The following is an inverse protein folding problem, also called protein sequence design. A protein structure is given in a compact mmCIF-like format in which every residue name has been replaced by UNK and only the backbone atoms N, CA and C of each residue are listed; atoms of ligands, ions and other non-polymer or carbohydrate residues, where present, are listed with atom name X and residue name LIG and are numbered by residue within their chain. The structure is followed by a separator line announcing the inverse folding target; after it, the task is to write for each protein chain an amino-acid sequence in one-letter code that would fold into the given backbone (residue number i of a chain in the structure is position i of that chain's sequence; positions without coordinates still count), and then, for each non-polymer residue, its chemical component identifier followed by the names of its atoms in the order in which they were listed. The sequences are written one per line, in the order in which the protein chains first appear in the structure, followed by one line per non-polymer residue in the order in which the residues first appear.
data_IF_028763787706
#
_entry.id   IF_028763787706
#
_cell.length_a   1.000
_cell.length_b   1.000
_cell.length_c   1.000
_cell.angle_alpha   90.00
_cell.angle_beta   90.00
_cell.angle_gamma   90.00
#
_symmetry.space_group_name_H-M   'P 1'
#
loop_
_entity.id
_entity.type
_entity.pdbx_description
1 polymer ?
#
# COMPACT_ATOMS: atom_id res chain seq x y z
N UNK A 1 -39.56 5.56 28.69
CA UNK A 1 -39.11 4.26 28.52
C UNK A 1 -38.11 4.04 26.95
N UNK A 2 -38.17 4.79 26.01
CA UNK A 2 -37.71 4.29 24.79
C UNK A 2 -35.75 4.57 24.71
N UNK A 3 -35.34 5.87 25.50
CA UNK A 3 -33.83 5.94 25.25
C UNK A 3 -32.91 5.16 25.16
N UNK A 4 -33.29 3.61 26.25
CA UNK A 4 -32.66 2.72 25.70
C UNK A 4 -31.86 1.61 24.26
N UNK A 5 -32.56 1.83 23.89
CA UNK A 5 -32.45 0.80 22.59
C UNK A 5 -31.64 1.83 21.18
N UNK A 6 -31.82 2.83 21.37
CA UNK A 6 -30.71 3.61 20.21
C UNK A 6 -28.80 4.22 20.63
N UNK A 7 -28.82 3.18 21.94
CA UNK A 7 -27.25 2.97 22.45
C UNK A 7 -27.10 1.77 21.90
N UNK A 8 -27.83 0.42 22.18
CA UNK A 8 -27.57 -0.62 21.38
C UNK A 8 -26.90 -0.90 20.10
N UNK A 9 -28.10 -0.05 18.97
CA UNK A 9 -27.87 -0.21 18.07
C UNK A 9 -26.28 0.68 17.45
N UNK A 10 -25.98 1.84 18.23
CA UNK A 10 -24.68 2.36 17.64
C UNK A 10 -23.66 1.35 18.52
N UNK A 11 -23.57 0.77 19.41
CA UNK A 11 -22.35 -0.23 19.78
C UNK A 11 -22.33 -1.21 18.76
N UNK A 12 -23.29 -1.94 18.46
CA UNK A 12 -22.73 -3.13 17.44
C UNK A 12 -22.61 -2.57 15.67
N UNK A 13 -22.52 -1.26 15.20
CA UNK A 13 -21.98 -1.06 14.02
C UNK A 13 -20.90 0.06 14.22
N UNK A 14 -20.08 0.59 15.42
CA UNK A 14 -18.79 0.88 15.36
C UNK A 14 -17.83 -0.86 15.19
N UNK A 15 -18.95 -1.30 16.40
CA UNK A 15 -17.90 -3.12 16.55
C UNK A 15 -17.62 -3.49 15.03
N UNK A 16 -18.47 -3.12 14.52
CA UNK A 16 -18.36 -4.00 12.80
C UNK A 16 -17.62 -3.38 11.97
N UNK A 17 -17.49 -1.77 11.94
CA UNK A 17 -15.97 -0.90 11.36
C UNK A 17 -15.24 -1.51 12.07
N UNK A 18 -14.79 -1.96 13.34
CA UNK A 18 -13.42 -1.62 13.91
C UNK A 18 -12.87 -3.16 13.25
N UNK A 19 -13.98 -4.38 13.03
CA UNK A 19 -13.54 -5.51 12.71
C UNK A 19 -12.95 -5.42 11.53
N UNK A 20 -13.36 -4.81 10.70
CA UNK A 20 -13.07 -4.59 9.15
C UNK A 20 -11.48 -3.64 8.89
N UNK A 21 -11.43 -2.34 9.34
CA UNK A 21 -10.23 -2.02 9.46
C UNK A 21 -9.27 -2.64 10.17
N UNK A 22 -9.54 -3.24 11.32
CA UNK A 22 -8.41 -4.34 11.74
C UNK A 22 -7.81 -5.44 10.44
N UNK A 23 -9.00 -6.02 9.89
CA UNK A 23 -8.45 -7.58 8.96
C UNK A 23 -7.47 -6.76 7.64
N UNK A 24 -7.91 -5.06 7.57
CA UNK A 24 -7.79 -4.61 5.87
C UNK A 24 -5.70 -4.30 6.67
N UNK A 25 -6.27 -3.55 7.89
CA UNK A 25 -4.48 -3.46 8.84
C UNK A 25 -3.44 -4.64 8.45
N UNK A 26 -3.99 -6.18 8.89
CA UNK A 26 -3.13 -6.86 8.74
C UNK A 26 -2.94 -7.14 7.05
N UNK A 27 -3.74 -7.40 6.38
CA UNK A 27 -2.80 -7.24 4.90
C UNK A 27 -2.27 -6.45 4.85
N UNK A 28 -2.52 -5.32 4.82
CA UNK A 28 -1.54 -4.29 4.27
C UNK A 28 0.04 -4.45 4.98
N UNK A 29 -0.29 -4.79 6.32
CA UNK A 29 1.21 -5.27 7.04
C UNK A 29 2.11 -6.56 6.11
N UNK A 30 1.36 -7.43 5.88
CA UNK A 30 1.62 -8.51 4.81
C UNK A 30 1.82 -8.30 3.77
N UNK A 31 1.24 -7.54 3.01
CA UNK A 31 1.76 -6.81 1.79
C UNK A 31 2.83 -6.10 1.60
N UNK A 32 3.39 -5.68 2.72
CA UNK A 32 4.38 -4.31 3.08
C UNK A 32 5.84 -5.70 2.90
N UNK A 33 5.34 -6.75 3.87
CA UNK A 33 6.73 -7.64 4.60
C UNK A 33 6.99 -8.09 3.35
N UNK A 34 5.98 -8.69 2.47
CA UNK A 34 6.10 -9.74 1.02
C UNK A 34 6.92 -8.53 -0.22
N UNK A 35 7.01 -6.99 0.21
CA UNK A 35 6.94 -5.68 -0.84
C UNK A 35 8.93 -5.86 -0.71
N UNK A 36 9.09 -5.87 0.52
CA UNK A 36 10.50 -6.00 1.58
C UNK A 36 11.09 -6.73 0.70
N UNK A 37 10.80 -7.84 1.03
CA UNK A 37 11.15 -9.39 0.42
C UNK A 37 11.92 -9.46 -0.99
N UNK A 38 10.19 -9.07 -1.73
CA UNK A 38 10.82 -8.83 -3.25
C UNK A 38 11.56 -7.87 -3.71
N UNK A 39 12.04 -6.61 -2.75
CA UNK A 39 12.79 -5.56 -3.58
C UNK A 39 14.20 -5.50 -3.37
N UNK A 40 14.59 -6.73 -2.77
CA UNK A 40 16.00 -7.12 -2.12
C UNK A 40 16.75 -8.03 -3.66
N UNK A 41 15.86 -8.73 -3.75
CA UNK A 41 16.17 -9.36 -5.36
C UNK A 41 16.66 -8.57 -6.21
N UNK A 42 15.70 -7.91 -6.66
CA UNK A 42 15.14 -6.99 -7.61
C UNK A 42 16.79 -5.96 -7.60
N UNK A 43 17.21 -5.60 -6.27
CA UNK A 43 18.21 -4.26 -6.38
C UNK A 43 19.56 -5.54 -6.44
N UNK A 44 19.86 -6.40 -5.76
CA UNK A 44 20.76 -7.51 -5.85
C UNK A 44 20.82 -7.57 -7.21
N UNK A 45 19.41 -8.12 -8.31
CA UNK A 45 19.83 -8.76 -10.15
C UNK A 45 20.19 -7.07 -10.77
N UNK A 46 20.05 -6.13 -10.17
CA UNK A 46 19.68 -4.74 -11.56
C UNK A 46 21.44 -4.12 -10.98
N UNK A 47 22.30 -4.63 -9.81
CA UNK A 47 23.31 -4.56 -9.39
C UNK A 47 24.42 -5.40 -10.10
N UNK A 48 24.24 -6.56 -10.07
CA UNK A 48 24.48 -7.99 -10.56
C UNK A 48 24.35 -7.87 -12.16
N UNK A 49 23.25 -6.81 -12.86
CA UNK A 49 23.39 -7.19 -14.26
C UNK A 49 24.26 -5.98 -14.51
N UNK A 50 24.52 -4.67 -13.87
CA UNK A 50 25.63 -3.58 -13.70
C UNK A 50 26.92 -4.23 -14.09
N UNK A 51 27.49 -4.72 -12.90
CA UNK A 51 28.75 -4.98 -12.62
C UNK A 51 28.70 -6.07 -13.91
N UNK A 52 28.12 -7.19 -14.33
CA UNK A 52 28.19 -8.01 -15.71
C UNK A 52 28.55 -7.03 -16.92
N UNK A 53 27.37 -6.12 -16.99
CA UNK A 53 27.74 -5.29 -17.52
C UNK A 53 29.48 -4.29 -18.04
N UNK A 54 29.75 -3.80 -16.43
CA UNK A 54 30.96 -3.15 -16.80
C UNK A 54 32.07 -3.53 -16.63
N UNK A 55 32.24 -4.97 -16.71
CA UNK A 55 33.57 -5.53 -15.82
C UNK A 55 33.45 -6.70 -16.85
N UNK A 56 32.35 -6.86 -17.21
CA UNK A 56 32.49 -8.45 -18.07
C UNK A 56 32.48 -8.57 -19.91
N UNK A 57 31.83 -7.06 -19.98
CA UNK A 57 31.28 -6.66 -20.76
C UNK A 57 29.96 -7.69 -21.88
N UNK A 58 29.87 -8.36 -20.79
CA UNK A 58 28.49 -9.41 -21.15
C UNK A 58 27.19 -9.41 -20.25
N UNK A 59 26.17 -8.76 -20.57
CA UNK A 59 24.21 -8.79 -19.72
C UNK A 59 24.22 -9.84 -19.78
N UNK A 60 24.06 -10.85 -18.82
CA UNK A 60 23.19 -11.77 -18.92
C UNK A 60 21.70 -11.15 -19.37
N UNK A 61 20.81 -12.22 -20.47
CA UNK A 61 19.43 -11.32 -21.16
C UNK A 61 18.79 -11.96 -19.92
N UNK A 62 18.92 -13.27 -19.17
CA UNK A 62 17.54 -13.68 -18.03
C UNK A 62 17.73 -12.45 -16.67
N UNK A 63 18.43 -11.72 -16.96
CA UNK A 63 18.59 -10.65 -15.69
C UNK A 63 17.60 -9.55 -15.63
N UNK A 64 17.84 -9.44 -17.09
CA UNK A 64 16.65 -8.31 -17.64
C UNK A 64 14.65 -8.68 -17.66
N UNK A 65 15.06 -9.65 -17.89
CA UNK A 65 13.64 -10.41 -17.90
C UNK A 65 13.42 -10.72 -16.48
N UNK A 66 14.04 -11.04 -15.69
CA UNK A 66 13.79 -10.97 -14.31
C UNK A 66 13.35 -10.01 -13.76
N UNK A 67 14.53 -9.11 -13.53
CA UNK A 67 14.16 -7.89 -13.22
C UNK A 67 12.63 -7.24 -13.81
N UNK A 68 12.24 -7.08 -14.70
CA UNK A 68 11.10 -6.99 -15.29
C UNK A 68 9.70 -7.19 -14.72
N UNK A 69 10.07 -8.62 -14.19
CA UNK A 69 8.78 -9.39 -13.74
C UNK A 69 8.78 -9.04 -12.43
N UNK A 70 9.95 -8.79 -11.62
CA UNK A 70 9.81 -8.21 -10.02
C UNK A 70 9.19 -7.00 -10.33
N UNK A 71 9.83 -6.04 -10.94
CA UNK A 71 9.45 -4.83 -10.66
C UNK A 71 7.96 -4.49 -11.30
N UNK A 72 7.07 -5.48 -11.92
CA UNK A 72 5.69 -5.21 -12.55
C UNK A 72 4.63 -5.91 -10.93
N UNK A 73 5.40 -6.97 -10.49
CA UNK A 73 4.88 -7.44 -9.11
C UNK A 73 5.19 -6.89 -7.89
N UNK A 74 6.18 -6.09 -7.63
CA UNK A 74 6.44 -4.68 -6.68
C UNK A 74 5.30 -3.28 -7.05
N UNK A 75 5.56 -2.92 -8.50
CA UNK A 75 4.90 -1.95 -8.83
C UNK A 75 3.21 -2.54 -8.42
N UNK A 76 2.49 -3.16 -8.53
CA UNK A 76 1.20 -3.99 -8.52
C UNK A 76 0.81 -3.65 -6.54
N UNK A 77 1.50 -4.90 -5.94
CA UNK A 77 1.68 -5.00 -4.79
C UNK A 77 1.92 -3.14 -4.04
N UNK A 78 2.73 -2.40 -4.39
CA UNK A 78 2.80 -0.97 -4.22
C UNK A 78 2.26 -0.19 -4.57
N UNK A 79 1.21 -0.29 -5.74
CA UNK A 79 -0.24 0.88 -5.72
C UNK A 79 -0.97 0.31 -4.66
N UNK A 80 -1.12 -0.94 -4.39
CA UNK A 80 -1.99 -1.47 -3.55
C UNK A 80 -1.96 -0.63 -2.06
N UNK A 81 -0.82 -0.44 -1.53
CA UNK A 81 -0.27 -0.14 -0.22
C UNK A 81 -0.58 1.43 -0.61
N UNK A 82 -0.34 1.98 -1.44
CA UNK A 82 -0.38 3.48 -1.60
C UNK A 82 -1.54 4.43 -1.64
N UNK A 83 -3.01 3.31 -2.26
CA UNK A 83 -4.15 3.83 -2.40
C UNK A 83 -4.93 3.45 -1.17
N UNK A 84 -4.40 2.35 -0.02
CA UNK A 84 -4.89 2.50 1.36
C UNK A 84 -4.39 3.68 1.87
N UNK A 85 -3.03 3.59 1.61
CA UNK A 85 -2.86 4.52 2.59
C UNK A 85 -2.86 6.28 2.00
N UNK A 86 -3.40 6.34 0.83
CA UNK A 86 -3.44 7.75 0.19
C UNK A 86 -5.03 8.03 0.48
N UNK A 87 -6.24 6.86 1.29
CA UNK A 87 -7.29 7.08 1.49
C UNK A 87 -7.00 7.92 2.84
N UNK A 88 -6.14 7.79 3.55
CA UNK A 88 -5.72 8.53 5.23
C UNK A 88 -5.11 10.05 4.32
N UNK A 89 -4.19 9.92 3.53
CA UNK A 89 -4.12 11.50 3.08
C UNK A 89 -4.68 12.24 2.57
N UNK A 90 -5.67 11.41 1.83
CA UNK A 90 -6.30 12.18 0.49
C UNK A 90 -7.36 12.81 1.07
N UNK A 91 -8.26 12.08 2.08
CA UNK A 91 -9.07 12.72 3.10
C UNK A 91 -8.63 13.97 3.98
N UNK A 92 -7.47 14.08 3.90
CA UNK A 92 -6.52 15.31 4.72
C UNK A 92 -6.70 16.76 4.14
N UNK A 93 -5.96 16.33 2.94
CA UNK A 93 -6.44 17.33 1.52
C UNK A 93 -7.15 17.83 0.80
N UNK A 94 -8.20 16.70 0.73
CA UNK A 94 -9.56 17.47 0.11
C UNK A 94 -10.44 18.14 1.42
N UNK A 95 -10.53 18.06 2.55
CA UNK A 95 -11.11 18.58 3.38
C UNK A 95 -10.57 20.28 3.61
N UNK A 96 -9.07 20.63 3.41
CA UNK A 96 -8.18 21.65 4.13
C UNK A 96 -8.62 22.57 2.69
N UNK A 97 -9.38 22.13 1.79
CA UNK A 97 -9.68 23.50 0.85
C UNK A 97 -11.21 23.50 0.69
N UNK A 98 -11.90 23.55 1.75
CA UNK A 98 -13.29 24.51 1.95
C UNK A 98 -12.85 25.48 3.06
N UNK A 99 -13.01 26.86 1.88
CA UNK A 99 -12.75 27.91 2.93
C UNK A 99 -14.21 28.17 3.68
N UNK A 100 -14.12 28.45 4.96
CA UNK A 100 -15.13 28.63 5.50
C UNK A 100 -16.18 29.84 5.63
N UNK A 101 -16.58 30.43 4.53
CA UNK A 101 -16.49 31.64 4.12
C UNK A 101 -18.33 31.67 3.44
N UNK A 102 -18.93 30.61 3.60
CA UNK A 102 -20.48 30.16 2.99
C UNK A 102 -21.61 29.98 4.35
N UNK A 103 -21.37 30.12 5.33
CA UNK A 103 -22.26 29.88 6.08
C UNK A 103 -23.34 30.75 6.29
N UNK A 104 -23.94 30.76 5.05
CA UNK A 104 -25.62 31.52 5.56
C UNK A 104 -26.69 31.62 6.45
#
# INVERSE_FOLDING_TARGET
MYRKDIRLVKRDTISFFKTITWFSNQINRMIKSILFILSIPLVVIILYSVFMRYILNMAPTWSEELARYLMIWIGLLALSVALKEGKHIGLTLGIRKVPSTFQP
#
